data_IF_009717761148
#
_entry.id   IF_009717761148
#
_cell.length_a   1.000
_cell.length_b   1.000
_cell.length_c   1.000
_cell.angle_alpha   90.00
_cell.angle_beta   90.00
_cell.angle_gamma   90.00
#
_symmetry.space_group_name_H-M   'P 1'
#
loop_
_entity.id
_entity.type
_entity.pdbx_description
1 polymer ?
#
# COMPACT_ATOMS: atom_id res chain seq x y z
N UNK A 1 -25.73 7.05 8.47
CA UNK A 1 -23.80 7.10 8.67
C UNK A 1 -23.48 5.63 9.49
N UNK A 2 -22.42 5.50 8.85
CA UNK A 2 -21.97 4.02 9.32
C UNK A 2 -20.93 4.41 10.52
N UNK A 3 -21.31 3.96 11.64
CA UNK A 3 -20.33 3.97 13.07
C UNK A 3 -19.13 3.50 12.25
N UNK A 4 -17.73 3.63 12.71
CA UNK A 4 -16.56 3.27 13.00
C UNK A 4 -16.14 1.90 13.61
N UNK A 5 -16.26 0.96 13.35
CA UNK A 5 -15.69 -0.15 14.39
C UNK A 5 -15.15 -1.28 13.21
N UNK A 6 -14.80 -2.67 13.81
CA UNK A 6 -14.46 -3.76 12.93
C UNK A 6 -15.41 -4.42 12.28
N UNK A 7 -16.50 -4.61 12.65
CA UNK A 7 -17.61 -5.04 12.04
C UNK A 7 -18.29 -3.96 10.65
N UNK A 8 -18.20 -2.32 10.79
CA UNK A 8 -18.02 -2.26 9.70
C UNK A 8 -16.77 -1.83 8.60
N UNK A 9 -16.25 -2.33 9.19
CA UNK A 9 -14.16 -1.80 7.93
C UNK A 9 -14.49 -3.42 7.37
N UNK A 10 -15.21 -4.32 7.68
CA UNK A 10 -15.20 -5.49 7.28
C UNK A 10 -16.26 -5.09 5.74
N UNK A 11 -17.62 -4.30 5.41
CA UNK A 11 -18.70 -4.16 5.14
C UNK A 11 -17.85 -3.00 3.93
N UNK A 12 -16.96 -2.36 4.71
CA UNK A 12 -16.43 -0.72 3.90
C UNK A 12 -15.59 -1.19 2.95
N UNK A 13 -14.63 -2.76 3.00
CA UNK A 13 -13.66 -2.93 2.64
C UNK A 13 -14.08 -3.85 1.45
N UNK A 14 -15.14 -4.79 1.79
CA UNK A 14 -15.95 -5.96 1.37
C UNK A 14 -16.90 -4.91 -0.38
N UNK A 15 -17.76 -3.75 0.36
CA UNK A 15 -17.88 -2.96 -0.65
C UNK A 15 -16.84 -2.35 -1.88
N UNK A 16 -15.93 -1.89 -0.76
CA UNK A 16 -14.80 -1.14 -2.35
C UNK A 16 -14.38 -2.12 -3.37
N UNK A 17 -14.34 -3.66 -3.07
CA UNK A 17 -13.58 -4.10 -3.39
C UNK A 17 -13.94 -4.63 -5.70
N UNK A 18 -15.08 -4.06 -5.75
CA UNK A 18 -15.67 -3.86 -7.14
C UNK A 18 -15.14 -2.79 -7.88
N UNK A 19 -15.03 -2.02 -7.09
CA UNK A 19 -14.21 -0.60 -7.66
C UNK A 19 -13.10 -0.66 -7.94
N UNK A 20 -12.33 -1.17 -6.73
CA UNK A 20 -10.80 -1.57 -7.49
C UNK A 20 -10.51 -2.50 -8.38
N UNK A 21 -11.39 -3.62 -8.47
CA UNK A 21 -11.50 -4.19 -9.85
C UNK A 21 -11.92 -3.34 -11.35
N UNK A 22 -12.90 -2.23 -11.35
CA UNK A 22 -13.44 -1.56 -11.95
C UNK A 22 -11.91 -0.85 -12.66
N UNK A 23 -11.26 -0.29 -11.55
CA UNK A 23 -10.45 0.77 -11.77
C UNK A 23 -9.06 -0.22 -11.99
N UNK A 24 -8.95 -1.20 -11.87
CA UNK A 24 -7.61 -1.56 -12.76
C UNK A 24 -7.79 -2.36 -13.76
N UNK A 25 -9.21 -2.78 -14.51
CA UNK A 25 -9.54 -2.75 -15.63
C UNK A 25 -9.11 -1.50 -16.47
N UNK A 26 -9.74 -0.26 -15.68
CA UNK A 26 -9.62 1.05 -16.06
C UNK A 26 -8.51 1.66 -16.48
N UNK A 27 -7.25 1.15 -15.31
CA UNK A 27 -5.96 0.55 -15.64
C UNK A 27 -5.12 0.44 -16.66
N UNK A 28 -5.41 -0.77 -16.89
CA UNK A 28 -4.76 -1.83 -18.01
C UNK A 28 -5.15 -1.09 -19.19
N UNK A 29 -7.17 -0.86 -19.30
CA UNK A 29 -6.94 -0.13 -20.91
C UNK A 29 -6.81 0.96 -21.00
N UNK A 30 -6.27 2.06 -19.87
CA UNK A 30 -5.42 3.32 -20.67
C UNK A 30 -3.86 3.18 -20.77
N UNK A 31 -3.47 1.97 -20.50
CA UNK A 31 -1.96 1.45 -20.53
C UNK A 31 -1.66 1.44 -21.68
N UNK A 32 -0.29 1.41 -21.86
CA UNK A 32 0.38 1.40 -23.88
C UNK A 32 -0.03 2.56 -24.97
N UNK A 33 -0.68 2.33 -25.67
CA UNK A 33 -0.48 3.35 -26.71
C UNK A 33 -1.64 4.16 -26.45
N UNK A 34 -2.75 4.19 -25.67
CA UNK A 34 -4.02 5.24 -25.27
C UNK A 34 -3.15 6.12 -23.88
N UNK A 35 -2.23 6.22 -23.68
CA UNK A 35 -1.40 6.49 -22.24
C UNK A 35 -1.18 8.24 -22.36
N UNK A 36 -1.52 8.73 -21.83
CA UNK A 36 -1.34 10.59 -22.14
C UNK A 36 -0.44 10.18 -20.29
N UNK A 37 0.52 10.79 -20.33
CA UNK A 37 1.66 11.66 -19.40
C UNK A 37 1.33 13.19 -19.21
N UNK A 38 1.31 13.62 -18.20
CA UNK A 38 1.53 15.19 -18.20
C UNK A 38 2.54 15.03 -16.66
N UNK A 39 3.18 16.19 -16.42
CA UNK A 39 3.81 16.75 -15.36
C UNK A 39 3.30 17.22 -14.44
N UNK A 40 3.50 17.50 -13.11
CA UNK A 40 2.81 18.51 -12.34
C UNK A 40 3.75 19.41 -12.25
N UNK A 41 3.03 20.33 -11.04
CA UNK A 41 4.14 21.29 -10.70
C UNK A 41 5.01 21.05 -9.99
N UNK A 42 5.36 20.02 -9.33
CA UNK A 42 6.16 19.92 -8.68
C UNK A 42 7.19 18.85 -9.35
N UNK A 43 6.94 19.29 -10.67
CA UNK A 43 7.66 17.94 -11.55
C UNK A 43 7.61 16.51 -11.39
N UNK A 44 6.81 15.89 -11.15
CA UNK A 44 6.75 14.48 -10.79
C UNK A 44 5.54 14.03 -12.09
N UNK A 45 5.48 12.64 -12.57
CA UNK A 45 4.88 13.10 -13.75
C UNK A 45 2.97 12.37 -13.43
N UNK A 46 2.40 12.22 -14.09
CA UNK A 46 1.41 11.78 -14.06
C UNK A 46 0.43 11.61 -14.95
N UNK A 47 -0.14 10.25 -15.09
CA UNK A 47 -0.95 9.82 -16.41
C UNK A 47 -2.47 9.74 -16.27
N UNK A 48 -2.94 10.45 -17.70
CA UNK A 48 -4.34 9.65 -17.54
C UNK A 48 -5.02 8.21 -16.89
N UNK A 49 -4.37 7.62 -16.38
CA UNK A 49 -4.38 6.40 -15.91
C UNK A 49 -4.40 6.89 -14.29
N UNK A 50 -3.48 7.71 -13.98
CA UNK A 50 -3.74 7.93 -12.48
C UNK A 50 -5.27 8.52 -12.23
N UNK A 51 -5.20 9.35 -13.05
CA UNK A 51 -6.43 10.55 -12.86
C UNK A 51 -7.97 9.90 -13.14
N UNK A 52 -8.20 8.66 -13.99
CA UNK A 52 -9.32 8.15 -14.16
C UNK A 52 -9.58 6.83 -12.67
N UNK A 53 -8.14 6.07 -12.08
CA UNK A 53 -8.31 5.71 -11.33
C UNK A 53 -8.67 6.49 -9.92
N UNK A 54 -8.16 7.68 -9.54
CA UNK A 54 -8.25 8.44 -8.81
C UNK A 54 -10.19 8.82 -8.76
N UNK A 55 -10.35 8.93 -9.83
CA UNK A 55 -12.09 9.07 -9.64
C UNK A 55 -12.74 8.30 -9.18
N UNK A 56 -12.40 6.77 -9.83
CA UNK A 56 -13.16 5.91 -9.50
C UNK A 56 -13.10 5.35 -7.99
N UNK A 57 -12.00 5.64 -7.61
CA UNK A 57 -12.01 5.23 -6.22
C UNK A 57 -12.74 6.06 -4.89
N UNK A 58 -12.31 7.51 -5.64
CA UNK A 58 -12.75 8.61 -4.88
C UNK A 58 -14.68 8.58 -4.69
N UNK A 59 -14.70 8.53 -5.92
CA UNK A 59 -16.63 8.14 -6.00
C UNK A 59 -17.06 6.87 -5.46
N UNK A 60 -16.49 5.89 -5.79
CA UNK A 60 -16.59 4.36 -4.54
C UNK A 60 -16.35 5.01 -3.17
N UNK A 61 -15.33 5.88 -2.52
CA UNK A 61 -15.04 6.14 -1.52
C UNK A 61 -16.42 7.38 -0.60
N UNK A 62 -16.45 8.16 -1.43
CA UNK A 62 -17.49 9.19 -0.98
C UNK A 62 -19.35 8.40 -0.92
N UNK A 63 -19.33 7.50 -1.85
CA UNK A 63 -20.65 6.67 -1.80
C UNK A 63 -20.52 6.33 -0.49
N UNK A 64 -19.63 5.56 -0.02
CA UNK A 64 -19.73 4.47 1.41
C UNK A 64 -19.71 5.05 2.95
N UNK A 65 -18.36 6.56 2.65
CA UNK A 65 -18.17 6.87 3.90
C UNK A 65 -18.15 8.43 3.54
N UNK A 66 -19.37 9.07 2.61
CA UNK A 66 -19.37 10.47 2.72
C UNK A 66 -19.10 11.40 3.69
N UNK A 67 -19.03 11.02 4.86
CA UNK A 67 -18.65 12.32 6.25
C UNK A 67 -16.88 12.20 6.34
N UNK A 68 -16.04 10.98 6.00
CA UNK A 68 -14.61 10.82 5.76
C UNK A 68 -13.45 11.74 4.36
N UNK A 69 -13.14 12.37 5.38
CA UNK A 69 -11.93 13.22 4.13
C UNK A 69 -11.35 11.73 3.58
N UNK A 70 -10.88 12.68 2.51
CA UNK A 70 -9.93 11.92 1.10
C UNK A 70 -8.90 13.03 1.12
N UNK A 71 -7.67 12.00 1.05
CA UNK A 71 -6.49 12.37 0.74
C UNK A 71 -5.48 11.50 -0.20
N UNK A 72 -5.93 12.01 -1.82
CA UNK A 72 -4.98 11.54 -2.58
C UNK A 72 -4.22 12.34 -2.90
N UNK A 73 -3.11 11.75 -3.30
CA UNK A 73 -1.66 12.14 -4.15
C UNK A 73 -1.72 12.80 -5.14
N UNK A 74 -3.42 12.40 -6.18
CA UNK A 74 -3.76 13.28 -7.44
C UNK A 74 -4.60 14.84 -7.25
N UNK A 75 -5.03 14.64 -5.48
CA UNK A 75 -5.83 15.88 -5.91
C UNK A 75 -5.68 16.26 -4.35
N UNK A 76 -4.78 16.12 -3.89
CA UNK A 76 -4.20 17.32 -2.45
C UNK A 76 -3.53 18.08 -2.63
N UNK A 77 -4.16 19.24 -1.90
CA UNK A 77 -3.72 20.59 -1.75
C UNK A 77 -2.82 20.57 -0.36
N UNK A 78 -1.63 20.66 -0.79
CA UNK A 78 -0.49 20.69 0.41
C UNK A 78 -0.78 21.11 1.38
N UNK A 79 -1.26 22.03 1.61
CA UNK A 79 -1.17 23.85 2.41
C UNK A 79 -2.61 23.61 3.66
N UNK A 80 -3.34 22.46 3.46
CA UNK A 80 -4.43 22.46 4.93
C UNK A 80 -3.70 22.26 5.36
N UNK A 81 -3.45 22.82 6.66
CA UNK A 81 -3.00 22.76 8.29
C UNK A 81 -4.34 22.35 8.64
N UNK A 82 -3.98 21.26 9.67
CA UNK A 82 -5.21 20.63 10.00
C UNK A 82 -4.32 18.95 10.69
N UNK A 83 -4.97 18.52 12.03
CA UNK A 83 -4.79 17.61 12.63
C UNK A 83 -5.67 17.09 12.00
N UNK A 84 -5.33 15.44 11.39
CA UNK A 84 -6.14 14.42 10.52
C UNK A 84 -6.31 13.44 11.79
N UNK A 85 -7.14 12.78 12.14
CA UNK A 85 -7.01 12.04 13.19
C UNK A 85 -8.13 10.62 12.41
N UNK A 86 -8.87 10.67 11.56
CA UNK A 86 -9.44 9.71 10.60
C UNK A 86 -9.76 10.56 9.56
N UNK A 87 -9.46 9.47 8.59
CA UNK A 87 -9.58 10.00 6.90
C UNK A 87 -9.09 8.87 5.93
N UNK A 88 -9.01 8.95 4.79
CA UNK A 88 -8.57 8.07 3.70
C UNK A 88 -7.81 8.35 3.52
N UNK A 89 -6.49 7.57 3.00
CA UNK A 89 -5.56 7.80 1.72
C UNK A 89 -5.27 7.31 0.86
N UNK A 90 -5.38 7.47 -0.59
CA UNK A 90 -5.12 7.18 -1.86
C UNK A 90 -3.95 7.01 -2.47
N UNK A 91 -3.20 6.40 -3.28
CA UNK A 91 -2.75 6.18 -4.03
C UNK A 91 -2.86 5.63 -5.44
N UNK A 92 -3.57 6.41 -6.28
CA UNK A 92 -4.19 5.78 -7.84
C UNK A 92 -3.49 4.87 -8.29
N UNK A 93 -2.24 4.93 -8.31
CA UNK A 93 -1.20 3.73 -9.02
C UNK A 93 -0.26 4.77 -8.18
N UNK A 94 0.20 3.50 -7.19
CA UNK A 94 1.81 3.48 -6.66
C UNK A 94 2.67 3.07 -8.05
N UNK A 95 3.67 3.35 -8.03
CA UNK A 95 5.03 2.97 -9.17
C UNK A 95 4.39 3.72 -10.53
N UNK A 96 4.15 4.76 -10.69
CA UNK A 96 3.57 5.38 -11.83
C UNK A 96 4.79 5.24 -12.97
N UNK A 97 5.69 5.57 -12.63
CA UNK A 97 7.04 5.13 -13.54
C UNK A 97 6.80 3.59 -14.26
N UNK A 98 6.88 2.73 -13.50
CA UNK A 98 6.51 1.17 -13.69
C UNK A 98 5.23 1.33 -14.68
N UNK A 99 4.30 2.08 -14.26
CA UNK A 99 2.98 2.25 -15.50
C UNK A 99 3.02 2.92 -16.49
N UNK A 100 4.01 3.67 -17.00
CA UNK A 100 4.42 4.66 -17.89
C UNK A 100 5.18 3.96 -18.87
N UNK A 101 5.98 2.84 -18.18
CA UNK A 101 7.02 1.97 -19.03
C UNK A 101 6.50 0.63 -19.14
N UNK A 102 5.14 0.75 -19.13
CA UNK A 102 4.07 -0.48 -19.25
C UNK A 102 4.53 -1.67 -18.11
N UNK A 103 5.22 -1.90 -17.34
CA UNK A 103 5.83 -2.55 -16.48
C UNK A 103 4.80 -3.73 -15.69
N UNK A 104 4.41 -4.33 -15.15
CA UNK A 104 3.35 -5.13 -14.45
C UNK A 104 3.92 -5.04 -12.09
N UNK A 105 4.56 -3.68 -12.59
CA UNK A 105 5.34 -3.58 -11.06
C UNK A 105 4.19 -2.00 -10.31
N UNK A 106 3.15 -2.00 -10.76
CA UNK A 106 2.15 -1.40 -10.67
C UNK A 106 1.33 -1.75 -9.32
N UNK A 107 0.59 -0.59 -8.23
CA UNK A 107 -0.75 -0.81 -7.53
C UNK A 107 -1.45 0.50 -7.30
N UNK A 108 -2.91 -0.16 -7.05
CA UNK A 108 -4.00 0.31 -7.06
C UNK A 108 -4.10 0.54 -4.92
N UNK A 109 -4.03 1.58 -4.60
CA UNK A 109 -4.03 1.38 -3.23
C UNK A 109 -5.08 2.14 -2.45
N UNK A 110 -5.33 1.87 -1.47
CA UNK A 110 -6.25 2.94 -0.36
C UNK A 110 -6.46 2.37 1.08
N UNK A 111 -6.26 3.24 1.77
CA UNK A 111 -6.48 2.46 3.22
C UNK A 111 -7.23 4.07 4.20
N UNK A 112 -7.82 3.67 4.88
CA UNK A 112 -9.05 3.83 5.69
C UNK A 112 -7.92 4.65 7.43
N UNK A 113 -7.83 5.58 7.60
CA UNK A 113 -6.92 5.93 8.68
C UNK A 113 -7.99 6.20 10.06
N UNK A 114 -7.46 5.34 11.07
CA UNK A 114 -8.63 5.89 12.45
C UNK A 114 -7.60 6.10 13.39
N UNK A 115 -7.66 7.36 14.43
CA UNK A 115 -6.92 7.39 15.52
C UNK A 115 -5.38 7.13 14.90
N UNK A 116 -4.72 8.07 13.64
CA UNK A 116 -3.61 8.19 13.11
C UNK A 116 -2.72 6.83 12.91
N UNK A 117 -3.99 5.48 12.85
CA UNK A 117 -3.84 4.03 12.07
C UNK A 117 -4.45 3.60 11.31
N UNK A 118 -3.59 2.62 10.47
CA UNK A 118 -4.06 1.79 9.49
C UNK A 118 -5.08 1.11 9.98
N UNK A 119 -6.63 1.55 10.02
CA UNK A 119 -7.74 0.34 10.31
C UNK A 119 -7.95 -0.56 9.26
N UNK A 120 -7.80 -0.10 7.87
CA UNK A 120 -8.20 -0.87 6.55
C UNK A 120 -7.45 -0.67 5.86
N UNK A 121 -6.91 -1.23 5.06
CA UNK A 121 -6.06 -1.46 3.40
C UNK A 121 -6.49 -2.28 2.77
N UNK A 122 -6.60 -1.81 1.59
CA UNK A 122 -6.82 -2.78 -0.14
C UNK A 122 -5.67 -2.31 -1.20
N UNK A 123 -4.93 -3.35 -1.36
CA UNK A 123 -4.37 -3.06 -2.54
C UNK A 123 -4.42 -3.84 -4.14
N UNK A 124 -4.64 -3.36 -4.69
CA UNK A 124 -4.30 -4.40 -6.16
C UNK A 124 -4.03 -4.16 -7.02
N UNK A 125 -3.22 -5.14 -7.84
CA UNK A 125 -1.83 -4.82 -8.86
C UNK A 125 -2.80 -5.98 -9.86
N UNK A 126 -3.14 -5.09 -10.20
CA UNK A 126 -4.13 -5.37 -11.93
C UNK A 126 -3.05 -5.89 -12.85
N UNK A 127 -2.11 -5.99 -13.25
CA UNK A 127 -1.45 -7.19 -14.08
C UNK A 127 -1.21 -8.41 -13.66
N UNK A 128 -0.90 -8.63 -12.54
CA UNK A 128 -0.75 -9.63 -11.57
C UNK A 128 -2.07 -10.28 -11.25
N UNK A 129 -3.07 -9.87 -11.61
CA UNK A 129 -4.73 -10.05 -11.21
C UNK A 129 -4.76 -10.54 -9.48
N UNK A 130 -3.86 -9.87 -8.56
CA UNK A 130 -3.90 -10.24 -7.08
C UNK A 130 -4.56 -8.82 -6.28
N UNK A 131 -5.34 -9.21 -5.76
CA UNK A 131 -6.32 -8.15 -4.88
C UNK A 131 -5.71 -8.70 -3.12
N UNK A 132 -5.58 -7.77 -2.63
CA UNK A 132 -5.15 -7.57 -1.33
C UNK A 132 -5.81 -6.93 -0.54
N UNK A 133 -7.15 -7.28 0.80
CA UNK A 133 -7.24 -6.16 2.00
C UNK A 133 -7.21 -6.70 2.98
N UNK A 134 -7.57 -5.85 4.03
CA UNK A 134 -7.34 -5.72 5.33
C UNK A 134 -8.94 -5.00 6.21
N UNK A 135 -9.17 -5.32 7.10
CA UNK A 135 -9.76 -4.49 7.88
C UNK A 135 -9.45 -4.76 9.59
N UNK A 136 -8.65 -5.10 9.63
CA UNK A 136 -8.29 -5.44 11.39
C UNK A 136 -7.50 -7.04 11.75
N UNK A 137 -6.75 -6.80 13.26
CA UNK A 137 -6.06 -8.06 13.40
C UNK A 137 -6.24 -9.52 13.18
N UNK A 138 -5.66 -10.21 12.15
CA UNK A 138 -5.71 -11.38 12.03
C UNK A 138 -6.81 -11.62 11.21
N UNK A 139 -7.32 -10.27 10.18
CA UNK A 139 -8.35 -10.44 8.73
C UNK A 139 -8.00 -9.36 7.96
N UNK A 140 -6.63 -10.27 7.35
CA UNK A 140 -5.67 -9.65 5.84
C UNK A 140 -6.33 -11.11 4.75
N UNK A 141 -6.83 -10.37 3.98
CA UNK A 141 -6.82 -11.79 2.63
C UNK A 141 -6.31 -11.52 1.67
N UNK A 142 -6.31 -12.16 0.49
CA UNK A 142 -5.89 -11.86 -0.84
C UNK A 142 -6.97 -12.70 -2.09
N UNK A 143 -7.22 -11.76 -2.74
CA UNK A 143 -8.12 -12.39 -3.96
C UNK A 143 -7.32 -12.90 -5.22
N UNK A 144 -7.16 -13.99 -5.67
CA UNK A 144 -6.26 -14.51 -6.76
C UNK A 144 -7.13 -15.99 -7.63
N UNK A 145 -6.88 -15.16 -8.71
CA UNK A 145 -7.78 -16.62 -9.18
C UNK A 145 -9.30 -16.96 -9.12
N UNK A 146 -10.07 -16.12 -8.47
CA UNK A 146 -11.25 -16.44 -8.27
C UNK A 146 -11.07 -16.85 -6.82
N UNK A 147 -10.22 -17.37 -5.88
CA UNK A 147 -10.37 -18.28 -4.92
C UNK A 147 -9.70 -16.61 -3.48
N UNK A 148 -10.62 -16.84 -2.41
CA UNK A 148 -10.13 -15.92 -1.40
C UNK A 148 -9.10 -16.67 -0.18
N UNK A 149 -8.43 -16.32 -0.41
CA UNK A 149 -7.16 -16.96 0.70
C UNK A 149 -7.26 -15.76 2.10
N UNK A 150 -7.25 -16.58 3.33
CA UNK A 150 -7.03 -15.53 4.35
C UNK A 150 -5.39 -15.56 4.59
N UNK A 151 -4.72 -14.42 4.90
CA UNK A 151 -3.19 -14.20 5.04
C UNK A 151 -3.09 -14.44 6.42
N UNK A 152 -2.04 -15.25 6.43
CA UNK A 152 -1.34 -15.34 8.18
C UNK A 152 0.31 -15.56 7.89
N UNK A 153 1.06 -14.30 7.42
CA UNK A 153 2.63 -14.31 7.85
C UNK A 153 2.94 -15.40 8.43
N UNK A 154 3.05 -14.64 9.98
CA UNK A 154 3.41 -15.31 10.94
C UNK A 154 4.04 -16.61 11.41
N UNK A 155 2.55 -17.66 10.28
CA UNK A 155 2.42 -18.93 10.91
C UNK A 155 3.56 -19.51 9.68
N UNK A 156 4.25 -18.78 8.72
CA UNK A 156 4.63 -19.38 7.39
C UNK A 156 6.32 -19.51 8.19
N UNK A 157 6.38 -21.21 8.01
CA UNK A 157 7.77 -21.57 8.11
C UNK A 157 8.55 -21.43 7.15
N UNK A 158 10.20 -21.06 7.08
CA UNK A 158 11.04 -21.02 5.83
C UNK A 158 12.07 -21.46 6.92
N UNK A 159 13.19 -22.01 5.71
CA UNK A 159 14.19 -21.93 6.47
C UNK A 159 15.82 -21.22 5.82
N UNK A 160 15.12 -20.13 4.96
CA UNK A 160 15.92 -19.34 4.38
C UNK A 160 15.11 -17.77 4.21
N UNK A 161 15.86 -17.02 4.76
CA UNK A 161 14.98 -15.41 4.91
C UNK A 161 15.67 -14.26 3.24
N UNK A 162 14.55 -14.24 2.71
CA UNK A 162 14.57 -13.39 1.56
C UNK A 162 13.44 -12.15 1.85
N UNK A 163 14.69 -11.23 1.14
CA UNK A 163 14.28 -9.78 1.70
C UNK A 163 13.66 -8.71 -0.03
N UNK A 164 13.16 -7.81 0.34
CA UNK A 164 12.54 -7.02 -0.56
C UNK A 164 13.55 -5.76 -0.39
N UNK A 165 13.55 -4.70 -1.81
CA UNK A 165 14.40 -3.36 -1.07
C UNK A 165 13.33 -2.64 -2.74
N UNK A 166 13.36 -1.29 -2.27
CA UNK A 166 13.41 -0.23 -3.67
C UNK A 166 14.38 -0.33 -4.93
N UNK A 167 15.73 -0.90 -4.07
CA UNK A 167 16.68 -0.64 -4.98
C UNK A 167 17.44 -1.76 -5.61
N UNK A 168 18.37 -2.08 -6.63
CA UNK A 168 19.02 -3.49 -7.21
C UNK A 168 20.48 -2.85 -6.46
N UNK A 169 20.66 -1.77 -6.26
CA UNK A 169 21.78 -1.13 -5.01
C UNK A 169 21.27 -0.87 -3.88
N UNK A 170 20.73 -1.74 -2.98
CA UNK A 170 20.80 -0.86 -1.31
C UNK A 170 21.56 0.04 -0.87
N UNK A 171 21.41 1.11 -0.23
CA UNK A 171 22.98 1.71 0.82
C UNK A 171 23.14 1.10 1.53
N UNK A 172 24.00 1.02 2.21
CA UNK A 172 24.84 0.34 3.35
C UNK A 172 23.86 0.01 4.72
N UNK A 173 23.17 1.14 5.11
CA UNK A 173 22.35 1.13 5.90
C UNK A 173 21.30 -0.17 5.64
N UNK A 174 20.88 0.02 4.40
CA UNK A 174 19.65 -1.73 4.33
C UNK A 174 20.63 -2.74 4.20
N UNK A 175 21.73 -2.44 4.03
CA UNK A 175 22.33 -4.01 3.14
C UNK A 175 22.42 -4.78 4.72
N UNK A 176 23.16 -3.63 6.01
CA UNK A 176 23.38 -3.89 7.38
C UNK A 176 22.24 -4.16 7.64
N UNK A 177 21.05 -3.65 7.66
CA UNK A 177 19.37 -4.26 8.17
C UNK A 177 19.21 -5.72 7.18
N UNK A 178 19.70 -5.67 6.77
CA UNK A 178 19.33 -7.27 5.83
C UNK A 178 20.31 -7.90 6.43
N UNK A 179 21.47 -8.30 6.63
CA UNK A 179 22.23 -8.61 7.34
C UNK A 179 22.07 -9.19 8.59
N UNK A 180 21.06 -8.27 9.05
CA UNK A 180 20.89 -8.47 11.33
C UNK A 180 19.70 -9.76 10.86
N UNK A 181 19.12 -9.33 9.58
CA UNK A 181 17.95 -10.25 9.66
C UNK A 181 18.50 -11.61 8.91
N UNK A 182 19.53 -12.12 8.60
CA UNK A 182 19.64 -12.85 7.83
C UNK A 182 19.22 -13.34 6.44
N UNK A 183 19.07 -11.81 5.95
CA UNK A 183 18.42 -12.33 4.38
C UNK A 183 19.95 -12.43 3.75
N UNK A 184 19.91 -13.79 3.11
CA UNK A 184 20.88 -13.96 2.28
C UNK A 184 20.96 -13.41 0.61
N UNK A 185 19.46 -12.97 0.26
CA UNK A 185 19.11 -12.37 -0.97
C UNK A 185 18.22 -11.35 -1.03
N UNK A 186 18.35 -10.81 -2.18
CA UNK A 186 16.78 -9.84 -1.85
C UNK A 186 16.31 -9.77 -3.48
N UNK A 187 15.65 -8.89 -3.52
CA UNK A 187 14.58 -8.73 -4.82
C UNK A 187 14.45 -7.42 -4.52
N UNK A 188 15.04 -6.67 -5.64
CA UNK A 188 14.32 -5.24 -6.14
C UNK A 188 12.84 -5.37 -6.53
N UNK A 189 11.72 -4.36 -6.05
CA UNK A 189 10.60 -4.22 -6.16
C UNK A 189 9.97 -2.64 -6.09
N UNK A 190 9.53 -2.06 -7.25
CA UNK A 190 9.28 -0.29 -7.02
C UNK A 190 7.62 -0.22 -6.28
N UNK A 191 6.89 -0.77 -6.35
CA UNK A 191 5.15 -0.26 -6.23
C UNK A 191 5.04 -0.99 -3.95
N UNK A 192 3.64 -0.78 -3.88
CA UNK A 192 3.69 -0.97 -2.36
C UNK A 192 3.18 -2.63 -2.12
N UNK A 193 3.19 -3.11 -3.85
CA UNK A 193 3.44 -4.81 -3.65
C UNK A 193 4.12 -5.41 -2.60
N UNK A 194 5.07 -5.05 -2.35
CA UNK A 194 6.54 -5.43 -1.42
C UNK A 194 5.71 -5.94 -0.32
N UNK A 195 4.67 -5.16 0.42
CA UNK A 195 3.58 -5.07 1.37
C UNK A 195 3.06 -6.68 1.34
N UNK A 196 2.23 -6.82 0.29
CA UNK A 196 1.40 -7.96 0.05
C UNK A 196 2.37 -9.05 -0.15
N UNK A 197 3.46 -9.39 -0.53
CA UNK A 197 4.45 -10.00 -0.48
C UNK A 197 4.97 -10.38 0.95
N UNK A 198 4.94 -9.53 1.65
CA UNK A 198 5.17 -9.81 3.10
C UNK A 198 3.72 -10.37 3.79
N UNK A 199 2.88 -9.94 3.47
CA UNK A 199 1.98 -10.13 4.11
C UNK A 199 1.53 -11.94 3.85
N UNK A 200 1.54 -12.21 2.45
CA UNK A 200 1.56 -13.55 1.74
C UNK A 200 2.64 -14.85 2.68
N UNK A 201 3.52 -13.69 3.04
CA UNK A 201 4.73 -14.79 3.38
C UNK A 201 5.64 -15.28 2.25
N UNK A 202 5.57 -14.92 0.87
CA UNK A 202 6.39 -14.76 -0.04
C UNK A 202 7.91 -14.37 0.15
N UNK A 203 7.73 -13.33 0.94
CA UNK A 203 8.95 -12.46 1.65
C UNK A 203 9.13 -12.39 3.08
N UNK A 204 10.53 -12.26 3.64
CA UNK A 204 10.69 -11.99 4.93
C UNK A 204 10.75 -10.71 5.66
N UNK A 205 11.44 -10.04 4.63
CA UNK A 205 11.77 -8.51 5.12
C UNK A 205 12.02 -7.33 4.08
N UNK A 206 11.25 -6.36 4.68
CA UNK A 206 11.38 -5.49 3.29
C UNK A 206 11.91 -3.66 4.36
N UNK A 207 13.11 -3.37 4.16
CA UNK A 207 13.41 -2.34 4.49
C UNK A 207 13.90 -1.05 3.96
N UNK A 208 13.59 0.23 4.31
CA UNK A 208 13.69 1.41 3.14
C UNK A 208 13.91 2.59 3.93
N UNK A 209 14.65 3.11 3.06
CA UNK A 209 14.98 4.98 4.48
C UNK A 209 14.21 5.73 4.40
N UNK A 210 13.85 6.49 4.95
CA UNK A 210 12.69 7.85 4.41
C UNK A 210 13.07 8.48 3.42
N UNK A 211 11.67 8.42 2.37
CA UNK A 211 11.27 8.86 1.02
C UNK A 211 9.57 8.72 0.85
N UNK A 212 9.20 7.78 1.16
CA UNK A 212 7.43 7.62 0.78
C UNK A 212 7.11 8.41 1.88
N UNK A 213 5.22 8.96 0.70
CA UNK A 213 4.36 9.46 1.50
C UNK A 213 3.70 8.64 2.28
N UNK A 214 2.76 9.16 2.80
CA UNK A 214 1.55 8.41 3.76
C UNK A 214 0.82 7.48 2.99
N UNK A 215 0.51 7.89 1.75
CA UNK A 215 -0.42 7.46 0.57
C UNK A 215 0.26 5.77 0.09
N UNK A 216 1.88 6.20 0.19
CA UNK A 216 2.51 4.69 -0.70
C UNK A 216 2.35 3.57 0.09
N UNK A 217 2.82 4.00 1.48
CA UNK A 217 2.46 2.88 2.51
C UNK A 217 1.40 2.27 3.48
N UNK A 218 0.49 3.25 3.94
CA UNK A 218 -0.71 2.82 4.53
C UNK A 218 -1.62 1.71 4.36
N UNK A 219 -1.96 1.43 2.70
CA UNK A 219 -2.97 0.19 2.69
C UNK A 219 -1.69 -0.26 2.67
N UNK A 220 -0.58 -0.88 2.67
CA UNK A 220 0.19 -2.23 2.60
C UNK A 220 0.84 -2.61 3.93
N UNK A 221 0.59 -1.09 4.90
CA UNK A 221 1.06 -1.67 6.52
C UNK A 221 -0.29 -1.60 6.86
N UNK A 222 -1.53 -1.94 6.56
CA UNK A 222 -2.67 -2.39 6.89
C UNK A 222 -3.06 -3.90 6.77
N UNK A 223 -2.51 -4.05 5.39
CA UNK A 223 -2.30 -5.59 5.38
C UNK A 223 -1.69 -6.38 6.06
N UNK A 224 -0.14 -5.59 5.85
CA UNK A 224 0.92 -6.72 6.41
C UNK A 224 0.73 -6.87 8.05
N UNK A 225 0.16 -5.81 8.76
CA UNK A 225 0.05 -5.71 10.17
C UNK A 225 -0.99 -6.76 10.26
N UNK A 226 -2.08 -6.44 9.71
CA UNK A 226 -3.16 -7.01 10.10
C UNK A 226 -3.05 -8.82 9.64
N UNK A 227 -2.04 -9.23 8.60
CA UNK A 227 -1.91 -10.66 8.18
C UNK A 227 -0.53 -11.15 9.16
N UNK A 228 0.00 -10.72 10.33
CA UNK A 228 0.30 -10.43 11.58
C UNK A 228 2.23 -9.96 11.13
N UNK A 229 2.36 -9.57 10.43
CA UNK A 229 3.71 -8.63 10.19
C UNK A 229 4.19 -7.59 11.13
N UNK A 230 5.24 -7.25 11.46
CA UNK A 230 5.65 -5.95 12.60
C UNK A 230 6.49 -4.85 11.32
N UNK A 231 6.14 -3.70 11.39
CA UNK A 231 5.87 -2.62 10.97
C UNK A 231 6.47 -1.46 11.88
N UNK A 232 7.87 -0.90 11.57
CA UNK A 232 8.46 -0.05 12.52
C UNK A 232 9.35 0.64 11.53
N UNK A 233 9.87 1.95 12.50
CA UNK A 233 11.36 2.47 11.86
C UNK A 233 12.16 1.69 12.33
N UNK A 234 13.29 2.23 11.44
CA UNK A 234 14.50 0.85 11.59
C UNK A 234 15.07 1.31 13.19
N UNK A 235 14.56 2.63 14.08
CA UNK A 235 14.78 2.60 15.32
C UNK A 235 13.84 1.76 16.36
N UNK A 236 12.77 0.89 15.84
CA UNK A 236 11.64 0.35 16.45
C UNK A 236 10.70 0.95 16.95
N UNK A 237 10.32 2.63 16.59
CA UNK A 237 9.02 3.31 16.76
C UNK A 237 7.97 3.09 15.53
N UNK A 238 6.85 3.32 16.27
CA UNK A 238 5.54 3.29 16.03
C UNK A 238 5.79 4.07 14.67
N UNK A 239 5.05 3.48 13.34
CA UNK A 239 4.29 4.36 12.01
C UNK A 239 3.06 4.87 12.51
N UNK A 240 2.71 6.58 12.13
CA UNK A 240 1.45 7.02 12.51
C UNK A 240 1.67 7.83 11.64
N UNK A 241 0.19 8.08 11.43
CA UNK A 241 -0.25 8.69 9.84
C UNK A 241 -1.09 10.28 10.14
N UNK A 242 -1.25 11.13 9.38
CA UNK A 242 -1.85 12.60 9.18
C UNK A 242 -0.76 13.50 9.97
N UNK A 243 0.60 13.00 9.05
CA UNK A 243 1.63 14.21 9.63
C UNK A 243 2.07 15.53 8.94
N UNK A 244 2.44 16.53 9.06
CA UNK A 244 3.01 17.51 8.23
C UNK A 244 3.42 17.22 7.11
N UNK A 245 3.06 17.40 5.45
CA UNK A 245 3.47 16.95 4.54
C UNK A 245 3.54 15.48 4.09
N UNK A 246 3.13 14.65 4.71
CA UNK A 246 2.95 13.35 4.96
C UNK A 246 3.85 12.20 4.62
N UNK A 247 4.87 12.89 4.97
CA UNK A 247 6.39 12.58 5.14
C UNK A 247 6.39 11.18 6.07
N UNK A 248 7.08 10.09 5.42
CA UNK A 248 7.59 8.69 6.00
C UNK A 248 8.72 8.49 6.33
N UNK A 249 9.08 8.48 7.82
CA UNK A 249 10.47 8.20 8.75
C UNK A 249 10.47 6.64 7.66
N UNK A 250 11.75 6.50 8.15
CA UNK A 250 12.58 4.97 7.89
C UNK A 250 11.71 4.08 8.14
N UNK A 251 11.30 2.78 7.10
CA UNK A 251 10.51 1.59 7.39
C UNK A 251 10.94 0.93 7.29
N UNK A 252 11.06 -0.39 8.38
CA UNK A 252 10.78 -1.95 7.95
C UNK A 252 9.39 -2.57 8.56
N UNK A 253 9.52 -3.71 7.50
CA UNK A 253 8.96 -4.47 7.95
C UNK A 253 9.03 -6.24 7.79
N UNK A 254 8.38 -6.42 8.73
CA UNK A 254 9.28 -7.92 8.49
C UNK A 254 7.81 -8.96 9.46
N UNK A 255 8.15 -10.26 8.85
CA UNK A 255 6.89 -10.93 8.97
C UNK A 255 7.20 -12.01 10.65
N UNK A 256 8.53 -11.92 11.23
CA UNK A 256 9.28 -12.41 12.35
C UNK A 256 9.31 -11.56 13.06
N UNK A 257 9.37 -11.80 14.83
CA UNK A 257 9.46 -11.29 15.98
C UNK A 257 11.16 -10.82 15.61
N UNK A 258 11.64 -12.13 15.93
CA UNK A 258 13.08 -12.37 15.41
C UNK A 258 13.69 -13.50 14.62
N UNK A 259 14.99 -13.42 13.95
CA UNK A 259 15.22 -14.20 13.07
C UNK A 259 16.74 -15.09 14.00
#
# INVERSE_FOLDING_TARGET
MIKLSKKNYKIIAEKLLPAFIAAGKKSIQLSGKKLKVFTKSDGTPVSNGDLAVDKILQDAIRKITPTIEIVSEETIKTNKKGKRNTFWLIDPIDGTSSYISNKDEYTLNAALIVNKKPALGIIFAPKKKRLFYSFGKNSAFEISKGKKIKLNCAKIKKTTVSALTNSSNPSDVIKKILRKYKATNFQNMRSSYKFCLIASGEYDVYAARPRAKEWDIAAGHAIAEHAGAIITTHQNKKITYGKPGFYNPSLLVRRLKRL
#
